data_IF_525551394063
#
_entry.id   IF_525551394063
#
_cell.length_a   1.000
_cell.length_b   1.000
_cell.length_c   1.000
_cell.angle_alpha   90.00
_cell.angle_beta   90.00
_cell.angle_gamma   90.00
#
_symmetry.space_group_name_H-M   'P 1'
#
loop_
_entity.id
_entity.type
_entity.pdbx_description
1 polymer ?
#
# COMPACT_ATOMS: atom_id res chain seq x y z
N UNK A 1 19.97 11.40 5.94
CA UNK A 1 19.23 11.55 6.28
C UNK A 1 18.72 10.49 7.90
N UNK A 2 18.92 10.74 9.30
CA UNK A 2 18.93 9.93 10.15
C UNK A 2 16.80 10.03 10.53
N UNK A 3 16.54 9.04 9.51
CA UNK A 3 14.96 8.42 10.05
C UNK A 3 14.92 7.66 11.31
N UNK A 4 14.55 8.24 12.52
CA UNK A 4 14.26 8.07 13.43
C UNK A 4 12.53 7.36 13.53
N UNK A 5 12.33 6.63 12.47
CA UNK A 5 11.14 6.81 11.37
C UNK A 5 10.03 5.72 11.21
N UNK A 6 10.51 4.89 11.70
CA UNK A 6 9.34 3.68 12.18
C UNK A 6 7.96 4.47 12.79
N UNK A 7 8.07 5.49 13.37
CA UNK A 7 6.99 5.97 13.80
C UNK A 7 5.90 6.49 13.14
N UNK A 8 6.50 7.09 11.59
CA UNK A 8 5.23 8.01 11.22
C UNK A 8 4.36 7.51 9.97
N UNK A 9 5.57 6.41 9.34
CA UNK A 9 5.00 5.19 8.42
C UNK A 9 3.52 4.91 8.36
N UNK A 10 3.00 4.70 9.48
CA UNK A 10 1.34 4.18 9.47
C UNK A 10 1.03 5.69 9.97
N UNK A 11 0.32 5.58 9.66
CA UNK A 11 -1.22 6.79 9.94
C UNK A 11 -1.95 6.58 11.20
N UNK A 12 -1.99 7.37 12.13
CA UNK A 12 -2.37 6.61 13.40
C UNK A 12 -3.93 6.24 13.41
N UNK A 13 -4.50 7.01 12.16
CA UNK A 13 -6.10 5.64 12.41
C UNK A 13 -5.62 4.64 11.41
N UNK A 14 -5.01 4.35 10.78
CA UNK A 14 -5.00 3.28 9.96
C UNK A 14 -5.41 1.88 10.91
N UNK A 15 -5.92 1.19 10.18
CA UNK A 15 -6.63 -0.15 10.61
C UNK A 15 -5.22 -0.99 10.44
N UNK A 16 -4.71 -2.24 10.96
CA UNK A 16 -3.68 -3.17 10.95
C UNK A 16 -3.70 -4.50 11.31
N UNK A 17 -3.46 -5.62 10.77
CA UNK A 17 -3.19 -7.11 10.84
C UNK A 17 -3.37 -7.55 10.13
N UNK A 18 -2.40 -8.64 10.39
CA UNK A 18 -1.93 -10.02 9.48
C UNK A 18 -3.47 -10.65 8.73
N UNK A 19 -4.63 -10.90 9.11
CA UNK A 19 -5.85 -11.40 8.86
C UNK A 19 -6.64 -10.58 7.77
N UNK A 20 -6.85 -9.67 8.04
CA UNK A 20 -7.98 -8.77 6.95
C UNK A 20 -7.20 -7.33 6.31
N UNK A 21 -5.62 -7.27 6.63
CA UNK A 21 -5.66 -5.88 6.05
C UNK A 21 -4.50 -6.77 4.80
N UNK A 22 -4.40 -7.05 3.54
CA UNK A 22 -3.50 -7.38 2.80
C UNK A 22 -2.34 -6.55 2.73
N UNK A 23 -2.36 -5.49 2.21
CA UNK A 23 -1.02 -4.75 1.83
C UNK A 23 -1.45 -3.30 2.09
N UNK A 24 0.01 -2.12 2.52
CA UNK A 24 -0.49 -0.74 2.61
C UNK A 24 0.23 -0.27 1.39
N UNK A 25 -0.79 1.23 1.15
CA UNK A 25 -0.33 2.01 0.06
C UNK A 25 -0.19 3.25 0.44
N UNK A 26 0.33 4.72 -0.13
CA UNK A 26 0.19 6.01 0.59
C UNK A 26 -0.94 6.75 0.58
N UNK A 27 -1.35 7.10 2.20
CA UNK A 27 -2.44 7.70 2.54
C UNK A 27 -3.00 8.91 3.12
N UNK A 28 -1.73 9.72 3.26
CA UNK A 28 -1.44 11.09 3.84
C UNK A 28 -0.55 11.99 2.86
N UNK A 29 -0.98 12.80 2.83
CA UNK A 29 -0.95 14.48 2.34
C UNK A 29 -0.25 13.48 0.75
N UNK A 30 -1.33 13.39 0.34
CA UNK A 30 -2.10 13.14 -1.31
C UNK A 30 -2.53 13.99 -1.66
N UNK A 31 -1.61 14.57 -2.99
CA UNK A 31 -2.53 15.60 -3.35
C UNK A 31 -3.30 14.89 -4.26
N UNK A 32 -4.37 15.69 -4.48
CA UNK A 32 -5.40 15.01 -5.62
C UNK A 32 -6.54 16.78 -5.79
N UNK A 33 -7.34 16.08 -7.04
CA UNK A 33 -8.44 16.99 -7.70
C UNK A 33 -9.52 16.73 -6.42
N UNK A 34 -10.04 18.27 -6.48
CA UNK A 34 -11.38 18.19 -5.60
C UNK A 34 -12.14 18.95 -6.71
N UNK A 35 -13.65 19.02 -6.36
CA UNK A 35 -14.45 19.28 -6.69
C UNK A 35 -13.98 21.28 -6.90
N UNK A 36 -15.00 21.74 -8.07
CA UNK A 36 -14.93 23.20 -8.69
C UNK A 36 -13.16 23.42 -8.98
N UNK A 37 -12.51 22.43 -9.92
CA UNK A 37 -11.04 22.48 -10.20
C UNK A 37 -9.64 23.08 -9.55
N UNK A 38 -9.85 22.40 -8.51
CA UNK A 38 -8.89 22.61 -7.31
C UNK A 38 -8.38 21.54 -7.10
N UNK A 39 -7.22 21.62 -6.41
CA UNK A 39 -6.24 20.66 -5.81
C UNK A 39 -6.42 21.16 -4.24
N UNK A 40 -6.16 19.62 -3.21
CA UNK A 40 -5.76 19.69 -2.16
C UNK A 40 -4.64 18.30 -1.89
N UNK A 41 -4.49 18.66 -0.48
CA UNK A 41 -3.64 17.65 0.14
C UNK A 41 -4.85 16.87 1.09
N UNK A 42 -5.16 15.72 0.71
CA UNK A 42 -5.98 14.89 1.89
C UNK A 42 -5.40 13.66 2.00
N UNK A 43 -6.33 13.45 3.34
CA UNK A 43 -5.84 12.04 3.77
C UNK A 43 -6.63 10.81 4.08
N UNK A 44 -5.94 9.62 4.61
CA UNK A 44 -7.61 8.70 4.86
C UNK A 44 -7.03 7.73 3.52
N UNK A 45 -7.54 6.43 4.24
CA UNK A 45 -7.63 5.34 3.81
C UNK A 45 -8.30 5.27 2.52
N UNK A 46 -8.83 6.04 2.08
CA UNK A 46 -9.98 6.70 1.18
C UNK A 46 -8.87 7.00 -0.09
N UNK A 47 -7.89 7.43 0.20
CA UNK A 47 -6.67 8.06 -0.60
C UNK A 47 -5.90 7.07 -0.82
N UNK A 48 -5.42 6.24 0.29
CA UNK A 48 -4.76 5.21 -0.42
C UNK A 48 -5.48 4.15 -0.79
N UNK A 49 -6.92 3.65 -0.86
CA UNK A 49 -7.24 2.30 -1.90
C UNK A 49 -7.05 2.79 -3.39
N UNK A 50 -7.63 4.25 -3.90
CA UNK A 50 -7.14 4.54 -5.62
C UNK A 50 -5.84 3.99 -5.72
N UNK A 51 -4.56 4.12 -5.04
CA UNK A 51 -3.24 3.94 -5.34
C UNK A 51 -3.59 2.52 -6.02
N UNK A 52 -3.98 1.57 -4.84
CA UNK A 52 -4.22 0.15 -5.39
C UNK A 52 -4.68 -0.07 -6.20
N UNK A 53 -6.26 0.17 -6.42
CA UNK A 53 -7.16 0.10 -7.42
C UNK A 53 -6.02 0.38 -8.93
N UNK A 54 -5.50 1.74 -8.98
CA UNK A 54 -4.72 2.56 -10.11
C UNK A 54 -3.74 1.02 -10.57
N UNK A 55 -2.91 0.53 -9.71
CA UNK A 55 -1.89 -0.82 -9.60
C UNK A 55 -2.49 -1.82 -9.98
N UNK A 56 -3.80 -2.17 -9.51
CA UNK A 56 -4.37 -3.35 -10.10
C UNK A 56 -5.01 -3.17 -11.85
N UNK A 57 -5.49 -2.00 -11.95
CA UNK A 57 -6.17 -1.96 -13.36
C UNK A 57 -4.78 -1.43 -14.61
N UNK A 58 -3.74 -1.18 -14.33
CA UNK A 58 -2.61 -1.12 -14.99
C UNK A 58 -1.89 -2.62 -15.33
N UNK A 59 -2.16 -3.40 -14.14
CA UNK A 59 -1.99 -4.90 -14.33
C UNK A 59 -3.08 -5.58 -15.18
N UNK A 60 -4.33 -5.29 -15.26
CA UNK A 60 -5.11 -5.94 -15.66
C UNK A 60 -5.02 -5.26 -17.71
N UNK A 61 -4.91 -4.32 -17.48
CA UNK A 61 -4.54 -3.32 -18.41
C UNK A 61 -3.42 -4.34 -19.90
N UNK A 62 -2.36 -4.24 -19.57
CA UNK A 62 -1.27 -4.92 -19.58
C UNK A 62 -1.16 -6.79 -20.08
N UNK A 63 -2.20 -7.11 -18.72
CA UNK A 63 -2.19 -8.76 -18.62
C UNK A 63 -3.98 -9.19 -18.12
N UNK A 64 -4.60 -8.53 -19.30
CA UNK A 64 -6.35 -9.32 -19.29
C UNK A 64 -6.45 -10.83 -18.92
N UNK A 65 -5.38 -11.01 -19.17
CA UNK A 65 -5.63 -12.93 -19.06
C UNK A 65 -5.63 -13.40 -17.61
N UNK A 66 -5.05 -12.57 -16.66
CA UNK A 66 -4.34 -12.80 -15.21
C UNK A 66 -6.24 -12.22 -14.38
N UNK A 67 -6.06 -13.57 -13.77
CA UNK A 67 -7.44 -13.72 -12.34
C UNK A 67 -7.48 -12.58 -11.94
N UNK A 68 -8.61 -12.36 -11.34
CA UNK A 68 -8.66 -11.37 -9.81
C UNK A 68 -7.54 -12.14 -8.56
N UNK A 69 -7.53 -13.27 -8.56
CA UNK A 69 -6.95 -13.70 -7.74
C UNK A 69 -5.13 -13.39 -7.78
N UNK A 70 -4.94 -13.64 -9.12
CA UNK A 70 -3.30 -13.70 -9.39
C UNK A 70 -3.14 -12.14 -9.45
N UNK A 71 -4.00 -11.07 -9.85
CA UNK A 71 -3.72 -9.60 -9.40
C UNK A 71 -3.96 -9.76 -8.10
N UNK A 72 -4.67 -9.97 -7.19
CA UNK A 72 -4.62 -9.74 -5.68
C UNK A 72 -3.18 -10.14 -5.22
N UNK A 73 -2.73 -11.53 -5.43
CA UNK A 73 -1.64 -12.11 -5.26
C UNK A 73 -0.29 -10.99 -5.73
N UNK A 74 -0.35 -10.51 -7.13
CA UNK A 74 0.65 -9.98 -7.41
C UNK A 74 1.13 -8.58 -6.38
N UNK A 75 -0.02 -7.72 -6.01
CA UNK A 75 -0.20 -6.43 -5.55
C UNK A 75 0.34 -7.13 -3.84
N UNK A 76 0.37 -8.23 -3.59
CA UNK A 76 0.87 -8.46 -2.18
C UNK A 76 2.10 -8.89 -2.41
N UNK A 77 2.95 -9.79 -3.21
CA UNK A 77 4.12 -10.24 -3.44
C UNK A 77 5.18 -9.36 -3.87
N UNK A 78 4.82 -8.49 -4.77
CA UNK A 78 5.92 -7.64 -5.46
C UNK A 78 5.87 -6.17 -4.39
N UNK A 79 5.12 -6.15 -3.49
CA UNK A 79 5.05 -4.60 -2.16
C UNK A 79 6.93 -4.36 -2.40
N UNK A 80 7.06 -3.51 -1.56
CA UNK A 80 8.14 -3.56 -0.82
C UNK A 80 8.41 -3.26 0.50
N UNK A 81 9.15 -4.06 1.12
CA UNK A 81 9.20 -5.03 2.51
C UNK A 81 9.95 -3.82 3.12
N UNK A 82 9.12 -2.94 4.35
CA UNK A 82 10.33 -2.09 5.03
C UNK A 82 10.49 -3.03 6.44
N UNK A 83 11.76 -3.09 7.46
CA UNK A 83 12.22 -3.81 7.68
C UNK A 83 12.76 -2.90 9.02
N UNK A 84 11.43 -2.36 9.58
CA UNK A 84 11.11 -1.41 10.49
C UNK A 84 10.29 -1.30 11.95
N UNK A 85 10.86 -1.11 12.96
CA UNK A 85 9.23 -0.86 14.18
C UNK A 85 8.62 0.29 13.65
N UNK A 86 7.04 -0.07 14.08
CA UNK A 86 6.29 1.25 13.84
C UNK A 86 5.42 1.40 15.14
N UNK A 87 5.09 2.88 15.18
CA UNK A 87 3.93 3.18 16.02
C UNK A 87 2.84 2.61 15.23
N UNK A 88 1.87 2.18 16.20
CA UNK A 88 0.62 1.62 15.98
C UNK A 88 -0.69 3.03 16.56
N UNK A 89 -2.09 2.92 15.84
CA UNK A 89 -2.70 3.84 16.55
C UNK A 89 -2.33 5.56 17.23
N UNK A 90 -1.01 5.44 16.62
CA UNK A 90 -0.42 7.10 17.52
C UNK A 90 -0.07 6.65 18.63
N UNK A 91 -0.23 5.45 19.47
CA UNK A 91 0.06 5.28 20.41
C UNK A 91 1.67 5.03 20.64
N UNK A 92 2.62 5.68 21.26
CA UNK A 92 4.24 5.59 21.31
C UNK A 92 4.73 3.96 22.06
N UNK A 93 3.42 3.75 22.73
CA UNK A 93 3.72 2.18 23.69
C UNK A 93 3.38 0.97 23.02
N UNK A 94 2.56 0.81 21.54
CA UNK A 94 2.35 0.10 20.68
C UNK A 94 2.59 0.10 19.34
N UNK A 95 4.32 -0.39 19.84
CA UNK A 95 4.67 -0.74 18.60
C UNK A 95 5.04 -2.46 18.09
N UNK A 96 5.06 -2.73 16.75
CA UNK A 96 5.16 -3.67 16.01
C UNK A 96 5.81 -3.63 15.07
N UNK A 97 6.93 -4.69 14.23
CA UNK A 97 6.77 -4.33 13.12
C UNK A 97 6.03 -4.54 11.98
N UNK A 98 6.65 -3.70 10.98
CA UNK A 98 6.08 -3.14 10.13
C UNK A 98 5.55 -4.61 8.86
N UNK A 99 6.26 -4.75 9.06
CA UNK A 99 5.98 -6.68 8.19
C UNK A 99 4.72 -7.73 9.38
N UNK A 100 4.56 -7.38 10.34
CA UNK A 100 3.48 -7.91 10.82
C UNK A 100 1.77 -7.59 11.21
N UNK A 101 1.91 -6.19 10.42
CA UNK A 101 0.93 -5.42 10.33
C UNK A 101 -0.01 -5.65 9.30
N UNK A 102 0.57 -6.34 8.57
CA UNK A 102 -0.22 -6.78 7.58
C UNK A 102 0.00 -8.06 6.59
N UNK A 103 -1.05 -8.64 6.00
CA UNK A 103 -0.82 -10.23 5.67
C UNK A 103 0.71 -10.35 4.88
N UNK A 104 0.67 -9.24 3.65
CA UNK A 104 1.73 -9.34 3.09
C UNK A 104 2.99 -8.51 3.89
N UNK A 105 3.11 -7.61 4.58
CA UNK A 105 3.80 -6.49 5.27
C UNK A 105 4.50 -5.91 4.62
N UNK A 106 3.91 -5.47 3.82
CA UNK A 106 4.71 -4.87 2.37
C UNK A 106 3.68 -3.41 1.96
N UNK A 107 4.47 -2.62 1.32
CA UNK A 107 3.79 -1.22 0.37
C UNK A 107 3.48 -1.62 -0.78
N UNK A 108 2.39 -1.39 -1.45
CA UNK A 108 2.22 -1.78 -3.01
C UNK A 108 3.49 -0.92 -3.63
N UNK A 109 3.62 -1.25 -4.87
CA UNK A 109 4.65 -1.00 -5.88
C UNK A 109 4.24 -1.21 -7.20
N UNK A 110 4.10 -0.78 -8.02
CA UNK A 110 3.37 -0.80 -9.12
C UNK A 110 4.88 -1.29 -10.22
N UNK A 111 6.14 -0.60 -10.38
CA UNK A 111 7.08 -1.29 -11.55
C UNK A 111 7.32 -3.02 -10.48
N UNK A 112 7.30 -3.20 -9.94
CA UNK A 112 7.73 -4.84 -9.26
C UNK A 112 6.31 -5.64 -9.52
N UNK A 113 5.16 -4.89 -9.68
CA UNK A 113 3.92 -5.55 -9.73
C UNK A 113 3.74 -5.65 -11.29
N UNK A 114 4.77 -5.14 -12.00
CA UNK A 114 4.17 -5.18 -13.84
C UNK A 114 5.44 -6.05 -14.15
N UNK A 115 6.30 -5.82 -13.69
CA UNK A 115 7.46 -6.98 -13.50
C UNK A 115 6.94 -8.26 -13.27
N UNK A 116 6.23 -8.48 -12.09
CA UNK A 116 5.47 -10.13 -11.45
C UNK A 116 4.65 -10.55 -12.80
N UNK A 117 3.52 -9.42 -12.93
CA UNK A 117 2.70 -9.97 -13.70
C UNK A 117 3.40 -10.55 -15.18
N UNK A 118 4.28 -10.23 -15.55
CA UNK A 118 4.84 -10.48 -17.19
C UNK A 118 5.88 -11.82 -16.72
N UNK A 119 6.22 -12.15 -15.67
CA UNK A 119 6.63 -13.57 -15.75
C UNK A 119 5.68 -14.15 -15.41
N UNK A 120 4.83 -13.97 -14.83
CA UNK A 120 2.86 -14.94 -14.60
C UNK A 120 2.62 -14.94 -15.83
N UNK A 121 2.82 -14.01 -16.89
CA UNK A 121 1.36 -13.94 -17.79
C UNK A 121 2.35 -14.74 -19.39
N UNK A 122 3.80 -15.12 -19.18
CA UNK A 122 4.72 -15.89 -19.76
C UNK A 122 4.28 -17.68 -19.49
#
# INVERSE_FOLDING_TARGET
LNYQYGSDLVASFSNYGKTNVDVFAPGVKIWATTPMNKYEFLQGTSMAAPAVAGVAAMIRSYYPKLSASQVKQILMDSGLSANIEVVLSGEPSNMDSFTNISKSGKIVNMYNALIMADKMSK
#
